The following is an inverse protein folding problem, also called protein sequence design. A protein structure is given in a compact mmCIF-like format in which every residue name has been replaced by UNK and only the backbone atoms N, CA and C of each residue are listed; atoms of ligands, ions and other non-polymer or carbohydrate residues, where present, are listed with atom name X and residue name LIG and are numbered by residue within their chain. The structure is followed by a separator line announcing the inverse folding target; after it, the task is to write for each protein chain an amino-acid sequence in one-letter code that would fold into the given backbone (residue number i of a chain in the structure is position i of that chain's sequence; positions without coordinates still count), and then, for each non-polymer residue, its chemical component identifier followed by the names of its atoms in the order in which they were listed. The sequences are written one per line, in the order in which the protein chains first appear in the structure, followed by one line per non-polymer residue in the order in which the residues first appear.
data_IF_576615909406
#
_entry.id   IF_576615909406
#
_cell.length_a   1.000
_cell.length_b   1.000
_cell.length_c   1.000
_cell.angle_alpha   90.00
_cell.angle_beta   90.00
_cell.angle_gamma   90.00
#
_symmetry.space_group_name_H-M   'P 1'
#
loop_
_entity.id
_entity.type
_entity.pdbx_description
1 polymer ?
#
# COMPACT_ATOMS: atom_id res chain seq x y z
N UNK A 1 22.72 -6.37 -18.82
CA UNK A 1 21.57 -5.32 -19.42
C UNK A 1 20.21 -6.22 -19.23
N UNK A 2 20.14 -6.85 -18.20
CA UNK A 2 19.31 -7.27 -17.34
C UNK A 2 18.57 -6.43 -16.24
N UNK A 3 19.49 -6.45 -15.46
CA UNK A 3 18.91 -5.89 -14.20
C UNK A 3 18.41 -4.84 -13.55
N UNK A 4 18.68 -3.86 -14.77
CA UNK A 4 18.29 -2.40 -14.74
C UNK A 4 16.43 -2.69 -15.20
N UNK A 5 16.15 -3.75 -16.50
CA UNK A 5 14.94 -4.04 -16.28
C UNK A 5 13.85 -4.82 -15.75
N UNK A 6 14.62 -5.77 -15.01
CA UNK A 6 14.14 -6.33 -13.64
C UNK A 6 13.63 -5.23 -12.68
N UNK A 7 14.86 -4.22 -12.17
CA UNK A 7 14.11 -3.03 -11.25
C UNK A 7 13.28 -2.39 -11.51
N UNK A 8 12.98 -2.01 -12.56
CA UNK A 8 11.79 -1.24 -13.15
C UNK A 8 10.58 -1.93 -13.17
N UNK A 9 10.43 -3.05 -13.55
CA UNK A 9 9.17 -4.25 -13.17
C UNK A 9 8.91 -4.07 -11.81
N UNK A 10 9.97 -4.37 -11.13
CA UNK A 10 9.78 -5.22 -9.59
C UNK A 10 9.05 -3.17 -8.57
N UNK A 11 10.06 -2.21 -9.31
CA UNK A 11 9.46 -1.20 -8.85
C UNK A 11 7.85 -0.75 -8.90
N UNK A 12 7.41 -0.65 -10.16
CA UNK A 12 6.38 -0.62 -11.19
C UNK A 12 5.07 -1.70 -9.99
N UNK A 13 5.58 -3.11 -9.94
CA UNK A 13 4.72 -3.90 -9.19
C UNK A 13 4.32 -3.59 -7.87
N UNK A 14 5.59 -3.31 -7.05
CA UNK A 14 5.59 -2.35 -5.52
C UNK A 14 4.68 -1.13 -5.92
N UNK A 15 4.81 -0.43 -6.50
CA UNK A 15 3.46 1.02 -6.63
C UNK A 15 2.16 0.63 -7.16
N UNK A 16 2.17 -0.41 -7.89
CA UNK A 16 0.97 -1.24 -7.92
C UNK A 16 -0.01 -1.64 -6.89
N UNK A 17 1.13 -2.78 -5.96
CA UNK A 17 0.29 -3.37 -4.75
C UNK A 17 0.19 -1.95 -3.54
N UNK A 18 1.23 -0.72 -3.48
CA UNK A 18 0.56 -0.04 -2.32
C UNK A 18 -0.27 0.97 -3.09
N UNK A 19 -0.79 1.46 -3.93
CA UNK A 19 -1.87 1.79 -4.16
C UNK A 19 -3.57 1.03 -4.23
N UNK A 20 -3.17 0.10 -4.20
CA UNK A 20 -3.96 -0.89 -4.03
C UNK A 20 -4.24 -1.48 -2.78
N UNK A 21 -3.40 -1.57 -2.09
CA UNK A 21 -3.40 -1.51 -0.60
C UNK A 21 -4.03 -0.02 0.02
N UNK A 22 -3.24 1.06 -0.24
CA UNK A 22 -3.99 2.25 0.01
C UNK A 22 -5.73 2.50 0.08
N UNK A 23 -5.77 2.39 -1.61
CA UNK A 23 -7.06 2.40 -1.72
C UNK A 23 -8.30 1.28 -1.09
N UNK A 24 -7.83 0.09 -0.77
CA UNK A 24 -8.49 -0.74 0.26
C UNK A 24 -8.85 -0.51 1.01
N UNK A 25 -7.50 -0.08 1.80
CA UNK A 25 -7.48 1.02 3.64
C UNK A 25 -8.52 1.75 3.73
N UNK A 26 -8.53 3.04 2.56
CA UNK A 26 -9.42 3.95 2.64
C UNK A 26 -10.46 3.32 2.29
N UNK A 27 -11.16 2.86 1.33
CA UNK A 27 -12.42 2.31 1.30
C UNK A 27 -13.28 1.52 2.07
N UNK A 28 -12.37 1.28 2.79
CA UNK A 28 -12.62 0.11 4.65
C UNK A 28 -14.40 0.90 5.12
N UNK A 29 -15.03 0.55 5.31
CA UNK A 29 -16.42 1.08 6.27
C UNK A 29 -15.89 1.45 7.62
N UNK A 30 -16.28 2.41 7.50
CA UNK A 30 -16.32 3.64 9.43
C UNK A 30 -15.74 2.66 10.64
N UNK A 31 -17.05 1.58 10.64
CA UNK A 31 -17.03 0.66 11.59
C UNK A 31 -16.03 0.03 11.33
N UNK A 32 -15.68 -1.05 10.48
CA UNK A 32 -14.68 -1.68 10.46
C UNK A 32 -13.39 -0.91 10.92
N UNK A 33 -12.72 0.08 10.11
CA UNK A 33 -11.62 0.87 9.95
C UNK A 33 -11.89 1.20 12.00
N UNK A 34 -12.23 1.40 12.28
CA UNK A 34 -12.42 1.67 13.80
C UNK A 34 -12.21 0.02 14.59
N UNK A 35 -13.19 -0.68 14.44
CA UNK A 35 -13.11 -1.87 14.86
C UNK A 35 -11.09 -2.69 14.84
N UNK A 36 -10.57 -2.02 13.73
CA UNK A 36 -9.33 -2.13 13.59
C UNK A 36 -8.52 -1.76 13.61
N UNK A 37 -8.96 -0.61 14.63
CA UNK A 37 -7.81 0.30 14.97
C UNK A 37 -6.98 1.30 14.21
N UNK A 38 -7.60 1.20 13.09
CA UNK A 38 -7.21 1.93 11.41
C UNK A 38 -7.99 3.26 11.23
N UNK A 39 -7.06 4.27 11.27
CA UNK A 39 -7.43 5.84 11.01
C UNK A 39 -7.67 6.03 9.57
N UNK A 40 -8.38 6.38 8.86
CA UNK A 40 -8.18 6.62 6.96
C UNK A 40 -6.90 7.32 7.01
N UNK A 41 -7.10 8.35 7.46
CA UNK A 41 -5.78 9.25 6.66
C UNK A 41 -4.50 8.59 7.42
N UNK A 42 -3.93 7.33 8.11
CA UNK A 42 -3.14 6.73 8.08
C UNK A 42 -2.86 5.00 7.36
N UNK A 43 -3.83 5.38 6.15
CA UNK A 43 -3.59 4.50 5.04
C UNK A 43 -2.43 4.14 4.52
N UNK A 44 -2.38 5.64 3.64
CA UNK A 44 -0.91 5.61 3.09
C UNK A 44 0.29 4.87 4.10
N UNK A 45 0.36 5.78 5.19
CA UNK A 45 1.07 5.40 6.07
C UNK A 45 1.72 3.60 5.91
N UNK A 46 0.24 2.75 6.46
CA UNK A 46 0.30 2.17 6.23
C UNK A 46 0.28 0.83 5.27
N UNK A 47 0.09 1.35 3.98
CA UNK A 47 0.30 0.66 2.94
C UNK A 47 1.59 0.99 2.45
N UNK A 48 2.73 2.02 2.40
CA UNK A 48 3.26 1.91 2.32
C UNK A 48 4.55 0.84 3.53
N UNK A 49 4.01 0.96 4.53
CA UNK A 49 5.25 0.34 5.36
C UNK A 49 5.17 -1.23 4.94
N UNK A 50 3.65 -1.64 4.45
CA UNK A 50 3.52 -3.09 4.17
C UNK A 50 4.01 -3.34 3.11
N UNK A 51 4.18 -2.47 1.97
CA UNK A 51 4.57 -3.08 0.32
C UNK A 51 6.09 -3.03 0.47
N UNK A 52 6.79 -1.31 1.62
CA UNK A 52 8.13 -0.55 1.30
C UNK A 52 8.89 -1.29 2.63
N UNK A 53 8.16 -1.20 3.61
CA UNK A 53 9.30 -1.53 4.74
C UNK A 53 9.10 -0.20 5.48
N UNK A 54 8.86 0.52 4.98
CA UNK A 54 8.94 1.93 5.67
C UNK A 54 8.48 2.57 7.23
#
# INVERSE_FOLDING_TARGET
MTHAMTTLRDRLQKHVAYRRTAKELRSLPHGTALDLGIRQGDADKIAARAVYGA
#
